data_IF_484674862194
#
_entry.id   IF_484674862194
#
_cell.length_a   1.000
_cell.length_b   1.000
_cell.length_c   1.000
_cell.angle_alpha   90.00
_cell.angle_beta   90.00
_cell.angle_gamma   90.00
#
_symmetry.space_group_name_H-M   'P 1'
#
loop_
_entity.id
_entity.type
_entity.pdbx_description
1 polymer ?
#
# COMPACT_ATOMS: atom_id res chain seq x y z
N UNK A 1 -7.08 -22.15 -3.67
CA UNK A 1 -6.23 -21.16 -3.03
C UNK A 1 -7.17 -19.75 -2.73
N UNK A 2 -7.88 -19.33 -3.51
CA UNK A 2 -8.94 -18.41 -3.65
C UNK A 2 -9.95 -18.56 -3.02
N UNK A 3 -11.05 -19.42 -2.56
CA UNK A 3 -11.52 -19.95 -2.19
C UNK A 3 -12.46 -18.52 -1.41
N UNK A 4 -13.88 -17.72 -1.65
CA UNK A 4 -14.09 -16.83 -1.06
C UNK A 4 -14.43 -17.09 0.47
N UNK A 5 -13.63 -17.88 1.57
CA UNK A 5 -14.29 -18.11 2.60
C UNK A 5 -13.17 -17.38 3.45
N UNK A 6 -14.32 -16.40 4.90
CA UNK A 6 -13.11 -16.01 5.95
C UNK A 6 -14.08 -16.48 7.07
N UNK A 7 -13.39 -17.09 8.11
CA UNK A 7 -13.56 -17.13 9.50
C UNK A 7 -12.81 -16.64 10.58
N UNK A 8 -13.36 -15.70 11.60
CA UNK A 8 -12.80 -15.68 12.77
C UNK A 8 -12.17 -16.26 13.32
N UNK A 9 -10.98 -16.60 13.47
CA UNK A 9 -10.11 -17.71 14.33
C UNK A 9 -9.70 -17.66 16.05
N UNK A 10 -9.79 -16.02 16.33
CA UNK A 10 -9.36 -15.80 17.38
C UNK A 10 -9.69 -14.43 17.98
N UNK A 11 -10.45 -13.80 18.93
CA UNK A 11 -11.17 -12.65 19.55
C UNK A 11 -10.18 -12.58 20.90
N UNK A 12 -9.74 -11.36 21.33
CA UNK A 12 -9.55 -11.35 22.18
C UNK A 12 -9.73 -10.23 23.19
N UNK A 13 -10.20 -9.80 24.24
CA UNK A 13 -10.50 -8.40 24.54
C UNK A 13 -9.52 -7.88 25.38
N UNK A 14 -9.00 -6.70 25.54
CA UNK A 14 -8.25 -6.26 26.14
C UNK A 14 -8.74 -4.96 26.66
N UNK A 15 -8.00 -4.35 27.71
CA UNK A 15 -7.87 -3.35 28.41
C UNK A 15 -6.91 -2.11 27.64
N UNK A 16 -7.47 -1.30 26.82
CA UNK A 16 -6.65 -0.78 25.41
C UNK A 16 -5.60 -1.00 24.41
N UNK A 17 -4.41 -0.69 23.91
CA UNK A 17 -3.74 -1.68 23.02
C UNK A 17 -3.02 -2.78 23.85
N UNK A 18 -3.15 -3.96 23.12
CA UNK A 18 -2.56 -4.69 23.58
C UNK A 18 -0.91 -4.91 23.05
N UNK A 19 0.28 -5.46 24.51
CA UNK A 19 1.64 -4.82 24.13
C UNK A 19 2.10 -5.62 22.85
N UNK A 20 2.67 -5.54 22.25
CA UNK A 20 3.47 -5.71 20.74
C UNK A 20 3.85 -6.95 20.96
N UNK A 21 4.50 -7.28 22.15
CA UNK A 21 4.92 -8.78 22.10
C UNK A 21 3.84 -9.56 22.25
N UNK A 22 2.74 -9.27 22.83
CA UNK A 22 1.87 -10.14 23.24
C UNK A 22 1.45 -10.08 21.79
N UNK A 23 1.04 -9.44 20.74
CA UNK A 23 0.69 -9.57 19.61
C UNK A 23 1.21 -10.36 18.96
N UNK A 24 2.35 -10.31 19.06
CA UNK A 24 3.37 -11.77 18.00
C UNK A 24 3.28 -12.62 19.03
N UNK A 25 3.24 -13.01 19.78
CA UNK A 25 3.19 -14.57 20.42
C UNK A 25 1.70 -14.88 20.05
N UNK A 26 0.52 -14.05 20.40
CA UNK A 26 -0.62 -14.49 19.63
C UNK A 26 -0.45 -14.76 18.04
N UNK A 27 -0.18 -14.31 17.30
CA UNK A 27 0.27 -14.39 15.74
C UNK A 27 0.54 -15.80 15.42
N UNK A 28 1.75 -15.97 16.22
CA UNK A 28 2.45 -17.66 16.14
C UNK A 28 1.43 -18.48 16.71
N UNK A 29 0.95 -18.40 17.69
CA UNK A 29 0.22 -19.36 18.02
C UNK A 29 -0.99 -19.28 17.16
N UNK A 30 -1.77 -18.38 16.77
CA UNK A 30 -2.69 -18.51 15.69
C UNK A 30 -2.24 -19.61 14.47
N UNK A 31 -1.11 -18.96 13.85
CA UNK A 31 -0.31 -19.66 13.50
C UNK A 31 -0.22 -21.44 13.08
N UNK A 32 1.01 -21.96 14.61
CA UNK A 32 0.95 -23.13 14.98
C UNK A 32 -0.69 -23.62 15.12
N UNK A 33 -1.35 -23.14 15.70
CA UNK A 33 -3.09 -24.01 15.79
C UNK A 33 -3.67 -23.87 14.66
N UNK A 34 -3.47 -22.83 13.55
CA UNK A 34 -4.36 -23.48 12.45
C UNK A 34 -3.78 -24.56 11.19
N UNK A 35 -2.32 -24.85 11.64
CA UNK A 35 -1.28 -25.88 11.19
C UNK A 35 -1.85 -27.38 11.44
N UNK A 36 -2.29 -27.35 12.94
CA UNK A 36 -2.29 -28.38 13.58
C UNK A 36 -4.13 -29.50 12.34
N UNK A 37 -4.68 -28.09 12.36
CA UNK A 37 -6.13 -28.26 11.23
C UNK A 37 -5.83 -28.07 9.88
N UNK A 38 -4.47 -28.40 9.54
CA UNK A 38 -4.38 -28.42 8.24
C UNK A 38 -4.29 -26.93 7.12
N UNK A 39 -4.45 -26.23 8.17
CA UNK A 39 -4.28 -24.66 7.50
C UNK A 39 -2.79 -24.08 7.13
N UNK A 40 -2.91 -23.84 6.09
CA UNK A 40 -1.20 -23.39 5.62
C UNK A 40 -0.68 -21.81 5.49
N UNK A 41 -0.81 -20.95 6.68
CA UNK A 41 -0.91 -19.74 6.82
C UNK A 41 0.86 -18.94 6.20
N UNK A 42 0.49 -18.73 4.65
CA UNK A 42 1.90 -18.07 4.15
C UNK A 42 1.91 -16.64 4.24
N UNK A 43 1.05 -15.86 5.19
CA UNK A 43 1.20 -14.24 5.47
C UNK A 43 0.44 -13.89 6.14
N UNK A 44 0.96 -12.98 7.25
CA UNK A 44 -0.16 -11.96 8.19
C UNK A 44 0.03 -10.48 7.52
N UNK A 45 -1.07 -10.02 7.85
CA UNK A 45 -1.31 -8.72 7.15
C UNK A 45 -1.92 -8.01 8.54
N UNK A 46 -0.94 -6.57 8.60
CA UNK A 46 -1.89 -5.91 9.68
C UNK A 46 -2.03 -4.49 9.09
N UNK A 47 -2.55 -3.76 9.22
CA UNK A 47 -2.68 -2.17 9.62
C UNK A 47 -1.10 -1.55 9.94
N UNK A 48 -0.60 -0.73 9.61
CA UNK A 48 0.17 0.65 10.26
C UNK A 48 0.75 1.14 11.35
N UNK A 49 -0.28 1.01 12.19
CA UNK A 49 -0.03 1.09 13.50
C UNK A 49 1.17 0.74 14.28
N UNK A 50 1.45 1.13 15.19
CA UNK A 50 2.71 1.16 15.74
C UNK A 50 3.15 0.15 16.82
N UNK A 51 2.09 -0.54 17.02
CA UNK A 51 2.00 -1.58 18.06
C UNK A 51 2.38 -2.86 16.74
N UNK A 52 1.75 -2.78 15.66
CA UNK A 52 1.76 -3.91 14.58
C UNK A 52 3.61 -3.94 14.32
N UNK A 53 3.97 -2.46 14.31
CA UNK A 53 5.70 -2.77 13.58
C UNK A 53 6.15 -3.49 14.46
N UNK A 54 5.92 -2.44 16.02
CA UNK A 54 6.90 -3.75 16.96
C UNK A 54 6.60 -5.07 17.41
N UNK A 55 5.66 -5.49 16.90
CA UNK A 55 5.13 -6.64 16.65
C UNK A 55 6.07 -7.58 15.84
N UNK A 56 6.34 -6.79 14.60
CA UNK A 56 7.13 -7.38 13.03
C UNK A 56 8.61 -6.99 14.05
N UNK A 57 9.05 -5.68 14.33
CA UNK A 57 10.33 -6.45 15.07
C UNK A 57 11.01 -7.53 15.91
N UNK A 58 9.64 -7.64 17.05
CA UNK A 58 9.50 -9.27 17.60
C UNK A 58 10.09 -10.40 16.89
N UNK A 59 9.61 -10.16 16.04
CA UNK A 59 9.65 -11.64 15.06
C UNK A 59 10.94 -11.23 13.83
N UNK A 60 11.58 -10.33 14.14
CA UNK A 60 13.06 -10.28 13.32
C UNK A 60 12.72 -9.39 11.87
N UNK A 61 11.38 -8.90 11.62
CA UNK A 61 11.20 -8.46 10.69
C UNK A 61 10.97 -7.08 10.76
N UNK A 62 11.52 -6.30 9.89
CA UNK A 62 11.93 -4.51 9.52
C UNK A 62 11.83 -4.22 8.26
N UNK A 63 11.70 -2.78 8.10
CA UNK A 63 11.80 -2.05 6.34
C UNK A 63 13.30 -1.38 6.21
N UNK A 64 14.21 -1.44 7.21
CA UNK A 64 15.08 -0.42 7.22
C UNK A 64 15.69 -0.59 5.87
N UNK A 65 16.30 0.12 5.38
CA UNK A 65 16.63 -0.10 3.66
C UNK A 65 18.46 -0.70 4.19
N UNK A 66 18.77 -0.41 5.11
CA UNK A 66 20.27 -1.55 5.20
C UNK A 66 19.66 -3.27 5.27
N UNK A 67 19.28 -3.71 5.73
CA UNK A 67 18.66 -4.86 6.09
C UNK A 67 17.51 -5.59 6.54
N UNK A 68 16.74 -5.06 5.10
CA UNK A 68 15.31 -5.24 5.19
C UNK A 68 15.04 -6.63 5.18
N UNK A 69 13.86 -7.11 6.17
CA UNK A 69 13.22 -8.06 6.06
C UNK A 69 12.40 -7.90 6.58
N UNK A 70 11.23 -9.34 5.02
CA UNK A 70 10.06 -9.16 5.09
C UNK A 70 9.11 -9.89 5.64
N UNK A 71 10.41 -11.17 5.91
CA UNK A 71 9.52 -12.86 6.09
C UNK A 71 10.49 -13.64 7.38
N UNK A 72 10.35 -14.43 7.85
CA UNK A 72 10.20 -15.33 8.77
C UNK A 72 10.49 -17.03 7.83
N UNK A 73 11.54 -18.01 8.54
CA UNK A 73 11.25 -18.70 7.98
C UNK A 73 9.64 -19.78 8.89
N UNK A 74 9.11 -20.32 7.64
CA UNK A 74 7.78 -20.52 8.41
C UNK A 74 7.70 -21.78 9.81
N UNK A 75 7.25 -21.35 10.82
CA UNK A 75 7.48 -22.32 12.26
C UNK A 75 6.76 -24.08 11.70
N UNK A 76 6.15 -24.40 10.87
CA UNK A 76 5.61 -25.50 10.97
C UNK A 76 5.59 -26.23 9.42
N UNK A 77 5.88 -25.37 8.48
CA UNK A 77 6.34 -25.55 6.87
C UNK A 77 7.66 -25.49 6.08
N UNK A 78 8.58 -26.90 6.21
CA UNK A 78 9.69 -26.76 5.48
C UNK A 78 9.60 -26.27 4.34
N UNK A 79 10.46 -25.72 4.08
CA UNK A 79 10.61 -25.07 2.40
C UNK A 79 9.81 -23.73 2.32
N UNK A 80 9.27 -23.26 3.21
CA UNK A 80 8.13 -22.01 3.46
C UNK A 80 8.63 -21.21 4.33
N UNK A 81 8.01 -19.43 4.08
CA UNK A 81 8.52 -18.61 4.86
C UNK A 81 6.64 -18.05 5.17
N UNK A 82 6.93 -17.42 6.62
CA UNK A 82 5.54 -16.64 6.55
C UNK A 82 5.97 -15.36 6.52
N UNK A 83 5.26 -14.56 5.88
CA UNK A 83 5.29 -13.28 5.12
C UNK A 83 4.70 -11.79 5.84
N UNK A 84 5.08 -10.91 5.82
CA UNK A 84 4.35 -9.66 6.76
C UNK A 84 4.36 -8.96 6.17
N UNK A 85 2.60 -8.33 5.74
CA UNK A 85 2.32 -7.10 5.01
C UNK A 85 1.91 -6.45 5.49
N UNK A 86 2.11 -5.04 5.69
CA UNK A 86 0.83 -3.86 5.65
C UNK A 86 -0.19 -3.64 4.77
N UNK A 87 -1.19 -3.35 5.30
CA UNK A 87 -2.51 -3.37 4.64
C UNK A 87 -2.40 -2.16 3.34
N UNK A 88 -2.37 -2.17 2.47
CA UNK A 88 -2.03 -1.37 0.56
C UNK A 88 -2.80 -0.09 1.02
N UNK A 89 -4.34 -0.33 1.14
CA UNK A 89 -5.32 0.81 0.92
C UNK A 89 -4.94 1.80 2.07
N UNK A 90 -4.65 1.57 3.22
CA UNK A 90 -4.21 2.07 4.79
C UNK A 90 -2.41 2.95 4.43
N UNK A 91 -1.47 2.43 3.57
CA UNK A 91 -0.33 3.15 3.35
C UNK A 91 -0.93 3.97 2.47
N UNK A 92 -2.19 3.88 1.21
CA UNK A 92 -1.72 5.33 0.64
C UNK A 92 -2.96 5.91 1.11
N UNK A 93 -3.67 5.73 2.31
CA UNK A 93 -4.01 6.60 3.25
C UNK A 93 -3.18 7.38 3.64
N UNK A 94 -1.95 7.18 4.22
CA UNK A 94 -0.84 7.67 4.91
C UNK A 94 -0.27 8.71 4.21
N UNK A 95 -0.12 8.02 2.86
CA UNK A 95 1.22 8.82 2.13
C UNK A 95 -0.01 9.91 1.67
N UNK A 96 -0.88 9.86 1.32
CA UNK A 96 -1.79 11.07 1.10
C UNK A 96 -1.75 12.12 2.47
N UNK A 97 -2.11 11.45 3.86
CA UNK A 97 -2.19 11.96 4.79
C UNK A 97 -1.02 13.19 4.89
N UNK A 98 0.27 12.11 5.05
CA UNK A 98 1.69 12.85 4.61
C UNK A 98 1.65 13.92 3.50
N UNK A 99 1.63 13.90 2.09
CA UNK A 99 1.36 14.71 1.14
C UNK A 99 0.58 16.19 1.57
N UNK A 100 -0.75 15.78 2.30
CA UNK A 100 -1.63 17.16 2.24
C UNK A 100 -0.53 17.70 3.96
N UNK A 101 0.07 17.59 4.72
CA UNK A 101 0.88 18.09 5.77
C UNK A 101 1.93 18.64 5.08
N UNK A 102 2.72 17.68 4.29
CA UNK A 102 4.32 18.37 4.17
C UNK A 102 4.11 18.99 2.39
N UNK A 103 2.71 19.27 1.75
CA UNK A 103 2.70 19.73 0.38
C UNK A 103 3.27 19.49 -0.21
N UNK A 104 4.98 19.31 -0.48
CA UNK A 104 6.05 19.27 -1.37
C UNK A 104 6.63 17.48 -1.07
N UNK A 105 6.94 16.99 -1.94
CA UNK A 105 7.47 15.53 -2.06
C UNK A 105 8.28 15.72 -3.38
N UNK A 106 9.35 14.07 -3.20
CA UNK A 106 9.87 13.81 -4.09
C UNK A 106 10.10 12.65 -4.06
N UNK A 107 10.07 12.02 -5.70
CA UNK A 107 10.36 10.65 -5.22
C UNK A 107 10.65 9.94 -6.77
N UNK A 108 12.00 9.59 -6.83
CA UNK A 108 13.10 9.76 -8.20
C UNK A 108 13.25 11.23 -8.21
N UNK A 109 12.87 10.89 -9.36
CA UNK A 109 12.90 12.54 -10.27
C UNK A 109 11.85 13.39 -10.37
N UNK A 110 10.63 13.11 -10.18
CA UNK A 110 9.31 13.00 -9.91
C UNK A 110 8.90 14.30 -8.51
N UNK A 111 9.22 15.45 -8.81
CA UNK A 111 8.43 16.32 -7.97
C UNK A 111 7.11 16.01 -7.80
N UNK A 112 6.32 16.52 -6.89
CA UNK A 112 5.14 15.88 -6.11
C UNK A 112 4.37 17.83 -5.78
N UNK A 113 3.51 17.85 -6.03
CA UNK A 113 2.84 18.94 -5.30
C UNK A 113 1.68 18.78 -4.89
N UNK A 114 1.22 18.44 -3.71
CA UNK A 114 -0.59 18.56 -3.15
C UNK A 114 -0.78 19.40 -3.74
N UNK A 115 -0.67 20.40 -3.61
CA UNK A 115 -1.23 21.64 -4.30
C UNK A 115 -2.19 21.82 -5.92
N UNK A 116 -1.22 20.82 -6.59
CA UNK A 116 -1.58 20.45 -8.11
C UNK A 116 -2.98 19.81 -8.07
N UNK A 117 -3.39 18.62 -6.80
CA UNK A 117 -4.43 18.41 -6.47
C UNK A 117 -5.60 18.99 -6.26
N UNK A 118 -5.18 20.08 -5.23
CA UNK A 118 -6.22 20.97 -4.62
C UNK A 118 -6.79 22.20 -5.77
N UNK A 119 -6.10 22.61 -6.87
CA UNK A 119 -5.97 23.44 -8.02
C UNK A 119 -6.68 22.39 -9.19
N UNK A 120 -7.11 21.10 -9.39
CA UNK A 120 -7.43 20.95 -9.69
C UNK A 120 -8.57 19.90 -9.71
N UNK A 121 -9.23 20.27 -8.37
CA UNK A 121 -10.29 20.52 -7.81
C UNK A 121 -11.44 21.88 -7.69
N UNK A 122 -10.38 22.15 -7.43
CA UNK A 122 -10.79 24.04 -8.16
C UNK A 122 -11.12 24.56 -9.76
N UNK A 123 -10.57 23.71 -9.92
CA UNK A 123 -10.70 23.94 -11.77
C UNK A 123 -11.66 23.35 -12.16
N UNK A 124 -11.80 21.67 -11.67
CA UNK A 124 -13.22 20.80 -12.41
C UNK A 124 -14.66 21.53 -11.34
N UNK A 125 -14.35 22.49 -10.43
CA UNK A 125 -15.82 22.74 -10.18
C UNK A 125 -16.15 23.67 -10.88
N UNK A 126 -15.38 24.57 -11.17
CA UNK A 126 -15.57 25.74 -12.84
C UNK A 126 -15.58 25.29 -13.53
N UNK A 127 -15.51 24.50 -14.03
CA UNK A 127 -15.86 23.57 -16.10
C UNK A 127 -17.07 22.93 -16.15
N UNK A 128 -17.30 22.91 -17.49
CA UNK A 128 -18.91 23.09 -17.59
C UNK A 128 -18.47 21.39 -18.22
N UNK A 129 -17.75 20.68 -18.48
CA UNK A 129 -17.52 19.09 -18.70
C UNK A 129 -16.42 19.12 -17.66
N UNK A 130 -16.21 18.02 -16.57
CA UNK A 130 -15.63 17.51 -15.47
C UNK A 130 -14.75 16.42 -16.25
N UNK A 131 -13.61 16.62 -16.18
CA UNK A 131 -12.58 15.52 -16.42
C UNK A 131 -12.64 14.34 -15.46
N UNK A 132 -12.75 14.92 -14.09
CA UNK A 132 -12.21 14.12 -13.13
C UNK A 132 -13.55 14.16 -12.46
N UNK A 133 -14.89 13.77 -12.36
CA UNK A 133 -16.23 13.96 -11.93
C UNK A 133 -16.36 13.80 -10.42
N UNK A 134 -15.40 12.42 -9.77
CA UNK A 134 -15.19 12.34 -8.50
C UNK A 134 -14.48 12.86 -7.67
N UNK A 135 -13.61 13.58 -8.14
CA UNK A 135 -12.78 14.75 -7.17
C UNK A 135 -13.88 15.86 -6.65
N UNK A 136 -13.42 15.79 -5.28
CA UNK A 136 -14.35 16.84 -4.68
C UNK A 136 -13.19 17.41 -3.33
N UNK A 137 -13.80 18.84 -2.81
CA UNK A 137 -12.93 18.67 -1.70
C UNK A 137 -12.71 18.18 -0.62
N UNK A 138 -13.81 16.90 -0.29
CA UNK A 138 -13.32 15.81 0.83
C UNK A 138 -12.16 14.88 0.53
N UNK A 139 -12.00 15.20 -1.25
CA UNK A 139 -10.77 14.36 -1.71
C UNK A 139 -9.35 15.00 -0.67
N UNK A 140 -8.90 16.24 -1.34
CA UNK A 140 -8.27 16.93 -1.26
C UNK A 140 -8.06 17.94 0.22
N UNK A 141 -9.00 18.31 0.73
CA UNK A 141 -9.03 19.06 2.12
C UNK A 141 -10.52 18.19 3.41
N UNK A 142 -10.43 16.81 3.42
CA UNK A 142 -10.36 15.89 4.16
C UNK A 142 -10.59 16.51 5.64
N UNK A 143 -12.15 16.79 6.21
CA UNK A 143 -12.11 16.66 7.80
C UNK A 143 -11.74 15.77 8.88
N UNK A 144 -11.53 15.95 9.60
CA UNK A 144 -10.54 14.77 10.98
C UNK A 144 -11.44 13.62 10.67
N UNK A 145 -12.68 13.57 10.81
CA UNK A 145 -13.31 11.88 10.62
C UNK A 145 -12.61 11.39 9.10
N UNK A 146 -12.62 12.09 8.14
CA UNK A 146 -12.70 11.65 6.45
C UNK A 146 -11.57 11.35 6.22
N UNK A 147 -9.97 12.01 6.81
CA UNK A 147 -8.97 11.62 7.24
C UNK A 147 -8.84 10.14 7.11
N UNK A 148 -9.28 9.29 7.32
CA UNK A 148 -9.06 8.00 8.09
C UNK A 148 -9.96 7.33 6.71
N UNK A 149 -10.90 8.22 5.97
CA UNK A 149 -11.78 7.55 4.70
C UNK A 149 -10.28 6.61 3.60
N UNK A 150 -10.27 5.64 3.41
CA UNK A 150 -9.21 4.91 2.22
C UNK A 150 -9.57 5.25 0.99
N UNK A 151 -11.51 5.13 0.84
CA UNK A 151 -11.69 5.28 -0.40
C UNK A 151 -11.26 6.77 -1.20
N UNK A 152 -11.23 7.80 -0.19
CA UNK A 152 -11.04 9.24 -0.93
C UNK A 152 -9.59 9.36 -0.81
N UNK A 153 -9.03 8.77 -0.43
CA UNK A 153 -7.70 8.16 -1.03
C UNK A 153 -7.13 8.06 -1.88
N UNK A 154 -7.56 6.75 -1.95
CA UNK A 154 -7.87 6.14 -3.18
C UNK A 154 -8.24 7.06 -4.48
N UNK A 155 -9.36 7.38 -4.50
CA UNK A 155 -9.78 8.25 -5.67
C UNK A 155 -8.70 9.49 -6.05
N UNK A 156 -8.29 10.25 -4.84
CA UNK A 156 -7.05 11.44 -5.27
C UNK A 156 -5.91 10.78 -6.22
N UNK A 157 -5.60 9.42 -5.73
CA UNK A 157 -4.43 9.09 -6.47
C UNK A 157 -4.71 7.96 -7.66
N UNK A 158 -5.89 8.12 -8.45
CA UNK A 158 -6.56 7.34 -9.65
C UNK A 158 -5.61 7.79 -11.14
N UNK A 159 -5.81 6.74 -11.66
CA UNK A 159 -5.28 7.49 -13.54
C UNK A 159 -6.36 8.61 -13.44
N UNK A 160 -7.70 8.91 -13.57
CA UNK A 160 -8.17 10.07 -13.73
C UNK A 160 -7.77 10.56 -13.57
N UNK A 161 -7.37 11.29 -12.06
CA UNK A 161 -6.32 12.40 -11.59
C UNK A 161 -5.44 12.37 -12.37
N UNK A 162 -4.75 11.67 -13.03
CA UNK A 162 -3.12 11.84 -13.63
C UNK A 162 -3.63 12.53 -14.78
N UNK A 163 -4.71 11.97 -15.46
CA UNK A 163 -5.31 12.65 -16.69
C UNK A 163 -5.52 13.86 -16.32
N UNK A 164 -6.33 14.22 -15.63
CA UNK A 164 -6.93 15.26 -15.06
C UNK A 164 -5.71 16.45 -15.18
N UNK A 165 -4.61 16.03 -14.54
CA UNK A 165 -3.15 17.02 -14.32
C UNK A 165 -2.82 17.14 -15.57
N UNK A 166 -2.59 16.31 -16.43
CA UNK A 166 -2.23 16.25 -17.76
C UNK A 166 -3.16 17.31 -18.75
N UNK A 167 -4.47 17.49 -18.69
CA UNK A 167 -5.49 17.65 -19.31
C UNK A 167 -5.28 19.34 -19.11
N UNK A 168 -5.25 20.16 -17.71
CA UNK A 168 -5.47 21.38 -17.45
C UNK A 168 -4.27 22.30 -17.58
N UNK A 169 -2.68 21.27 -17.94
CA UNK A 169 -1.66 21.82 -17.89
C UNK A 169 -1.50 22.67 -19.05
N UNK A 170 -1.77 22.09 -20.56
CA UNK A 170 -1.85 23.09 -21.55
C UNK A 170 -2.69 24.26 -21.42
N UNK A 171 -4.02 24.07 -20.71
CA UNK A 171 -5.05 25.22 -20.69
C UNK A 171 -5.29 26.61 -20.33
N UNK A 172 -3.59 26.73 -20.14
CA UNK A 172 -3.12 28.05 -19.28
C UNK A 172 -3.68 27.95 -18.17
N UNK A 173 -4.75 27.42 -17.59
CA UNK A 173 -4.75 27.35 -16.05
C UNK A 173 -4.19 27.06 -14.95
N UNK A 174 -4.11 28.72 -14.10
CA UNK A 174 -2.36 29.04 -13.31
C UNK A 174 -2.01 27.86 -12.77
N UNK A 175 -1.03 27.92 -12.31
CA UNK A 175 -0.77 26.60 -11.33
C UNK A 175 -0.57 24.99 -11.81
N UNK A 176 -0.29 24.46 -13.10
CA UNK A 176 -0.34 23.47 -13.71
C UNK A 176 0.80 23.31 -14.45
N UNK A 177 1.87 24.44 -14.55
CA UNK A 177 3.17 24.28 -15.57
C UNK A 177 3.49 23.00 -15.09
N UNK A 178 4.35 23.11 -14.00
CA UNK A 178 5.29 22.06 -13.18
C UNK A 178 4.30 20.85 -12.65
N UNK A 179 3.11 20.28 -12.72
CA UNK A 179 2.80 19.43 -12.57
C UNK A 179 2.96 17.93 -12.90
N UNK A 180 4.01 17.91 -14.28
CA UNK A 180 4.42 16.51 -14.90
C UNK A 180 5.16 15.60 -13.27
N UNK A 181 5.45 16.11 -12.55
CA UNK A 181 5.60 15.28 -11.83
C UNK A 181 4.73 14.60 -11.11
N UNK A 182 3.77 15.60 -9.99
CA UNK A 182 2.73 14.93 -9.92
C UNK A 182 1.48 14.15 -10.34
N UNK A 183 1.51 14.18 -12.19
CA UNK A 183 0.58 13.25 -12.80
C UNK A 183 1.84 12.09 -12.87
N UNK A 184 2.83 12.13 -12.85
CA UNK A 184 3.80 10.52 -13.46
C UNK A 184 3.92 9.69 -11.87
N UNK A 185 3.71 10.64 -10.59
CA UNK A 185 3.54 10.10 -9.34
C UNK A 185 2.55 9.40 -8.88
N UNK A 186 1.32 10.18 -9.32
CA UNK A 186 -0.26 9.85 -9.55
C UNK A 186 -0.49 8.05 -10.15
N UNK A 187 -0.06 8.38 -11.31
CA UNK A 187 -0.04 7.21 -12.11
C UNK A 187 0.67 5.99 -11.88
N UNK A 188 2.25 6.53 -11.39
CA UNK A 188 2.72 5.45 -10.67
C UNK A 188 1.87 4.57 -9.48
N UNK A 189 1.62 5.52 -8.75
CA UNK A 189 1.26 5.19 -7.41
C UNK A 189 0.05 4.17 -7.42
N UNK A 190 -1.11 4.31 -8.35
CA UNK A 190 -2.26 4.21 -9.09
C UNK A 190 -2.07 3.01 -9.68
N UNK A 191 -1.17 2.65 -10.32
CA UNK A 191 -0.53 1.17 -11.07
C UNK A 191 -0.18 0.35 -9.93
N UNK A 192 1.17 0.66 -8.92
CA UNK A 192 1.22 -0.24 -7.77
C UNK A 192 -0.07 -0.96 -7.12
N UNK A 193 -0.91 0.67 -6.66
CA UNK A 193 -1.98 -0.24 -5.93
C UNK A 193 -2.83 -1.16 -6.70
N UNK A 194 -3.19 -0.91 -7.97
CA UNK A 194 -3.84 -1.70 -8.89
C UNK A 194 -3.36 -3.09 -9.11
N UNK A 195 -2.00 -3.40 -9.01
CA UNK A 195 -1.39 -4.46 -9.17
C UNK A 195 -1.22 -5.12 -7.59
N UNK A 196 -1.39 -4.17 -6.34
CA UNK A 196 -1.15 -5.20 -4.91
C UNK A 196 -2.94 -4.92 -4.47
N UNK A 197 -3.62 -5.05 -5.85
CA UNK A 197 -5.15 -5.20 -5.46
C UNK A 197 -6.03 -5.73 -6.57
N UNK A 198 -5.15 -7.17 -6.87
CA UNK A 198 -6.14 -8.01 -8.32
C UNK A 198 -6.93 -8.56 -7.66
N UNK A 199 -8.11 -8.24 -8.12
CA UNK A 199 -9.66 -9.13 -7.41
C UNK A 199 -9.88 -9.94 -8.65
N UNK A 200 -9.38 -9.94 -9.76
CA UNK A 200 -9.85 -10.69 -10.99
C UNK A 200 -9.01 -11.74 -11.51
N UNK A 201 -9.07 -12.74 -12.20
CA UNK A 201 -8.32 -13.52 -12.71
C UNK A 201 -7.32 -12.93 -13.99
N UNK A 202 -8.09 -12.12 -14.57
CA UNK A 202 -8.08 -11.24 -15.81
C UNK A 202 -6.71 -10.07 -15.45
N UNK A 203 -6.87 -9.75 -14.20
CA UNK A 203 -5.56 -8.85 -13.51
C UNK A 203 -4.82 -9.49 -12.63
N UNK A 204 -5.18 -10.78 -12.59
CA UNK A 204 -4.61 -11.56 -11.86
C UNK A 204 -2.84 -11.60 -12.12
N UNK A 205 -1.59 -12.11 -10.99
CA UNK A 205 -0.30 -11.71 -11.48
C UNK A 205 0.36 -12.85 -12.38
N UNK A 206 0.79 -12.81 -13.31
CA UNK A 206 1.32 -14.21 -13.59
C UNK A 206 2.85 -14.39 -13.73
N UNK A 207 3.52 -15.33 -14.10
CA UNK A 207 4.74 -15.36 -13.83
C UNK A 207 5.86 -14.45 -14.29
N UNK A 208 5.45 -14.47 -15.83
CA UNK A 208 5.86 -13.10 -16.56
C UNK A 208 5.35 -12.07 -16.60
N UNK A 209 4.59 -11.61 -15.83
CA UNK A 209 3.63 -10.49 -15.70
C UNK A 209 4.88 -9.11 -15.65
N UNK A 210 4.33 -8.46 -16.20
CA UNK A 210 5.42 -7.54 -16.59
C UNK A 210 5.02 -5.78 -15.46
N UNK A 211 3.54 -6.73 -14.42
CA UNK A 211 3.50 -5.57 -13.75
C UNK A 211 4.52 -6.39 -12.00
N UNK A 212 5.47 -7.34 -12.14
CA UNK A 212 6.33 -7.94 -11.24
C UNK A 212 7.09 -6.80 -11.34
N UNK A 213 8.15 -6.15 -12.61
CA UNK A 213 9.04 -5.15 -13.06
C UNK A 213 8.19 -4.03 -12.46
N UNK A 214 7.54 -3.55 -12.56
CA UNK A 214 6.36 -2.40 -11.53
C UNK A 214 7.10 -2.22 -10.42
N UNK A 215 6.75 -3.45 -9.55
CA UNK A 215 6.96 -3.02 -8.63
C UNK A 215 8.08 -3.29 -8.01
N UNK A 216 9.12 -3.83 -8.74
CA UNK A 216 10.76 -4.16 -8.32
C UNK A 216 10.96 -2.51 -8.39
N UNK A 217 10.56 -2.30 -9.92
CA UNK A 217 11.09 -0.59 -10.00
C UNK A 217 10.91 0.35 -9.28
N UNK A 218 9.38 0.03 -8.78
CA UNK A 218 8.67 1.51 -7.56
C UNK A 218 9.50 0.90 -6.24
N UNK A 219 10.23 -0.49 -5.99
CA UNK A 219 10.75 -0.45 -4.66
C UNK A 219 12.69 0.11 -4.44
N UNK A 220 13.13 -0.22 -6.10
CA UNK A 220 14.14 0.67 -6.37
C UNK A 220 14.01 1.76 -6.28
N UNK A 221 12.72 2.57 -6.87
CA UNK A 221 12.85 4.26 -6.75
C UNK A 221 12.82 4.78 -5.36
N UNK A 222 11.68 3.91 -4.61
CA UNK A 222 11.91 3.93 -3.10
C UNK A 222 13.34 4.42 -2.71
N UNK A 223 14.12 3.38 -2.62
CA UNK A 223 15.24 3.04 -1.86
C UNK A 223 16.03 4.02 -2.32
N UNK A 224 16.17 4.59 -3.71
CA UNK A 224 16.99 5.29 -4.12
C UNK A 224 16.78 6.63 -3.76
N UNK A 225 15.70 7.06 -3.77
CA UNK A 225 14.75 8.51 -2.87
C UNK A 225 15.20 8.56 -1.71
N UNK A 226 15.35 7.01 -0.75
CA UNK A 226 15.61 7.17 0.72
C UNK A 226 16.70 7.37 1.31
N UNK A 227 17.86 7.26 -0.21
CA UNK A 227 19.15 7.46 -0.23
C UNK A 227 19.52 8.91 -0.21
N UNK A 228 18.98 10.04 -0.41
CA UNK A 228 19.27 10.97 -0.67
C UNK A 228 18.86 12.11 0.90
N UNK A 229 19.79 12.65 0.94
CA UNK A 229 19.83 13.31 2.22
C UNK A 229 19.18 14.66 1.94
N UNK A 230 18.21 15.06 3.28
CA UNK A 230 17.25 15.94 3.53
C UNK A 230 16.41 16.51 2.02
N UNK A 231 16.35 15.04 1.49
CA UNK A 231 15.07 15.45 0.67
C UNK A 231 13.58 14.90 1.32
N UNK A 232 12.55 15.81 0.88
CA UNK A 232 11.33 15.42 1.56
C UNK A 232 10.84 14.60 1.02
N UNK A 233 10.29 13.20 1.59
CA UNK A 233 9.59 12.27 0.95
C UNK A 233 8.41 12.27 0.38
N UNK A 234 7.88 11.20 -0.12
CA UNK A 234 6.69 11.28 -0.41
C UNK A 234 5.79 10.72 0.69
N UNK A 235 6.20 9.85 2.04
CA UNK A 235 5.64 9.46 2.89
C UNK A 235 6.47 9.65 3.91
N UNK A 236 6.11 9.24 5.47
CA UNK A 236 7.26 9.45 6.26
C UNK A 236 8.05 7.99 6.49
N UNK A 237 9.00 8.17 6.94
CA UNK A 237 9.96 7.13 6.99
C UNK A 237 9.33 5.79 7.61
N UNK A 238 8.29 5.59 8.77
CA UNK A 238 7.48 4.71 9.12
C UNK A 238 6.52 3.49 7.89
N UNK A 239 6.21 4.81 7.19
CA UNK A 239 5.49 4.29 5.87
C UNK A 239 6.37 3.77 4.73
N UNK A 240 7.27 4.34 4.71
CA UNK A 240 8.27 3.76 3.81
C UNK A 240 8.52 2.39 3.87
N UNK A 241 9.07 1.98 5.81
CA UNK A 241 9.25 0.75 5.99
C UNK A 241 8.80 -0.44 5.86
N UNK A 242 7.13 -0.05 5.97
CA UNK A 242 5.75 -0.65 5.94
C UNK A 242 5.73 -0.99 4.70
N UNK A 243 6.14 -0.17 3.22
CA UNK A 243 5.36 0.04 2.02
C UNK A 243 6.84 -1.58 1.54
N UNK A 244 8.06 -1.27 1.88
CA UNK A 244 8.91 -2.18 1.49
C UNK A 244 8.87 -3.59 1.88
N UNK A 245 8.54 -3.83 3.14
CA UNK A 245 8.44 -4.90 3.92
C UNK A 245 6.77 -5.55 2.69
N UNK A 246 5.87 -4.87 2.59
CA UNK A 246 4.67 -5.36 1.78
C UNK A 246 5.43 -5.51 0.36
N UNK A 247 6.02 -4.45 -0.27
CA UNK A 247 6.00 -4.80 -1.40
C UNK A 247 7.22 -6.29 -1.95
N UNK A 248 8.80 -6.30 -0.73
CA UNK A 248 9.35 -7.64 -0.99
C UNK A 248 8.62 -8.69 -0.22
N UNK A 249 7.77 -8.53 0.37
CA UNK A 249 6.86 -9.89 0.72
C UNK A 249 5.91 -10.36 -0.43
N UNK A 250 5.24 -8.90 -1.11
CA UNK A 250 4.09 -9.93 -2.24
C UNK A 250 5.18 -10.40 -3.25
N UNK A 251 6.11 -9.97 -3.45
CA UNK A 251 7.30 -10.12 -4.67
C UNK A 251 7.67 -11.96 -4.43
N UNK A 252 8.12 -11.71 -3.28
CA UNK A 252 8.63 -13.37 -2.34
C UNK A 252 7.39 -13.93 -2.48
N UNK A 253 6.20 -14.19 -2.24
CA UNK A 253 4.89 -14.51 -2.19
C UNK A 253 4.52 -14.97 -3.70
N UNK A 254 4.42 -14.45 -4.55
CA UNK A 254 4.28 -14.37 -5.79
C UNK A 254 5.08 -15.61 -6.21
N UNK A 255 6.47 -15.44 -6.36
CA UNK A 255 7.16 -16.17 -6.98
C UNK A 255 7.44 -17.33 -6.72
N UNK A 256 6.88 -17.61 -4.65
CA UNK A 256 6.87 -18.91 -4.01
C UNK A 256 5.63 -19.41 -4.59
N UNK A 257 4.34 -18.76 -4.75
CA UNK A 257 3.25 -19.42 -5.41
C UNK A 257 3.47 -20.13 -6.69
N UNK A 258 4.12 -19.17 -7.79
CA UNK A 258 4.27 -19.71 -9.04
C UNK A 258 4.81 -21.27 -9.12
N UNK A 259 6.14 -20.96 -8.15
CA UNK A 259 6.95 -22.51 -7.87
C UNK A 259 5.97 -23.66 -7.34
N UNK A 260 4.88 -23.21 -6.71
CA UNK A 260 3.92 -24.19 -6.49
C UNK A 260 3.14 -24.42 -7.43
N UNK A 261 3.37 -24.00 -9.06
CA UNK A 261 2.61 -24.51 -9.75
C UNK A 261 0.97 -23.41 -10.09
N UNK A 262 0.80 -22.48 -9.20
CA UNK A 262 0.09 -21.98 -9.01
C UNK A 262 -0.11 -20.65 -10.41
N UNK A 263 -1.19 -20.72 -10.92
CA UNK A 263 -1.17 -20.07 -12.57
C UNK A 263 -1.10 -18.23 -12.84
N UNK A 264 -2.16 -17.68 -11.71
CA UNK A 264 -2.44 -16.69 -11.02
C UNK A 264 -2.15 -16.26 -9.87
N UNK A 265 -2.08 -15.14 -9.57
CA UNK A 265 -1.65 -14.79 -7.75
C UNK A 265 -3.23 -13.13 -7.78
N UNK A 266 -3.86 -13.85 -7.31
CA UNK A 266 -4.90 -12.57 -6.90
C UNK A 266 -4.22 -11.49 -5.31
N UNK A 267 -3.71 -10.30 -5.58
CA UNK A 267 -3.11 -9.84 -4.06
C UNK A 267 -4.24 -8.75 -3.94
N UNK A 268 -5.43 -9.13 -3.86
CA UNK A 268 -6.58 -8.44 -3.54
C UNK A 268 -6.95 -9.42 -2.26
N UNK A 269 -6.32 -10.34 -1.80
CA UNK A 269 -6.44 -11.14 -0.86
C UNK A 269 -5.48 -10.84 0.36
N UNK A 270 -4.86 -10.63 0.01
CA UNK A 270 -3.36 -10.03 1.11
C UNK A 270 -3.76 -8.32 1.80
N UNK A 271 -5.03 -8.04 2.32
CA UNK A 271 -5.17 -6.95 2.37
C UNK A 271 -6.32 -7.12 3.96
N UNK A 272 -6.41 -6.42 4.38
CA UNK A 272 -7.13 -6.60 5.56
C UNK A 272 -9.22 -5.97 5.28
N UNK A 273 -8.96 -5.74 4.31
CA UNK A 273 -10.49 -5.46 3.69
C UNK A 273 -11.68 -6.38 4.17
N UNK A 274 -11.27 -7.32 4.62
CA UNK A 274 -12.23 -8.56 4.65
C UNK A 274 -12.32 -8.40 6.49
N UNK A 275 -11.55 -8.28 6.95
CA UNK A 275 -11.73 -7.57 8.65
C UNK A 275 -12.41 -6.28 9.06
N UNK A 276 -12.85 -5.31 7.65
CA UNK A 276 -13.29 -4.14 8.04
C UNK A 276 -14.81 -3.83 7.87
N UNK A 277 -15.22 -5.69 7.17
CA UNK A 277 -16.34 -5.29 7.03
C UNK A 277 -17.33 -6.73 7.72
N UNK A 278 -16.65 -7.38 8.66
CA UNK A 278 -17.27 -8.38 9.31
C UNK A 278 -17.88 -7.46 10.82
#
# INVERSE_FOLDING_TARGET
>A
MFEPWIQPVAAYANKGAAPDWILAKIVLRTVLQLHQYGAKVLAVISDGAGSNKFMWTHLGVNGKPEDPKCKIEHPCLPDASLHFICDVPHIRKCIRNHLMKHKYAQIGNNQVSYEHYVRLCEAEKKANIRVVPKLTEYHVKPQALLKMNVRLATQLFSRSVAIGLKVYRPQRVAGFSDSAGTEAFTELLNDVFDILNAKVPAAGIRRDSPKIKVLEDFLKMMDDTESIPNLEQFASTQIMESFRVTLMSVLSLIEFLHSRGVSYVLTASLNQDPLEVI
#
